data_IF_579330047143
#
_entry.id   IF_579330047143
#
_cell.length_a   1.000
_cell.length_b   1.000
_cell.length_c   1.000
_cell.angle_alpha   90.00
_cell.angle_beta   90.00
_cell.angle_gamma   90.00
#
_symmetry.space_group_name_H-M   'P 1'
#
loop_
_entity.id
_entity.type
_entity.pdbx_description
1 polymer ?
#
# COMPACT_ATOMS: atom_id res chain seq x y z
N UNK A 1 -5.60 -19.81 10.74
CA UNK A 1 -6.10 -19.02 9.89
C UNK A 1 -6.18 -17.29 9.51
N UNK A 2 -5.33 -17.10 10.31
CA UNK A 2 -4.84 -15.33 10.21
C UNK A 2 -3.77 -14.71 9.48
N UNK A 3 -3.02 -15.74 8.97
CA UNK A 3 -1.57 -15.52 8.30
C UNK A 3 -1.33 -15.89 7.32
N UNK A 4 -2.32 -16.04 6.43
CA UNK A 4 -2.58 -16.04 4.90
C UNK A 4 -3.02 -14.99 4.60
N UNK A 5 -3.92 -14.36 5.14
CA UNK A 5 -4.69 -12.96 4.42
C UNK A 5 -3.30 -11.84 5.11
N UNK A 6 -2.53 -11.79 6.07
CA UNK A 6 -1.78 -10.57 6.27
C UNK A 6 0.03 -11.35 5.43
N UNK A 7 -0.06 -12.33 5.38
CA UNK A 7 0.94 -12.76 3.70
C UNK A 7 0.87 -12.30 2.80
N UNK A 8 -0.23 -12.54 2.29
CA UNK A 8 -0.82 -12.40 0.91
C UNK A 8 -0.73 -10.49 0.54
N UNK A 9 -1.27 -9.57 1.84
CA UNK A 9 -1.16 -8.29 1.57
C UNK A 9 0.34 -7.96 1.82
N UNK A 10 1.12 -8.66 2.47
CA UNK A 10 2.38 -7.57 2.60
C UNK A 10 2.98 -8.32 0.89
N UNK A 11 2.82 -9.41 0.33
CA UNK A 11 3.88 -9.50 -1.03
C UNK A 11 2.19 -8.55 -1.98
N UNK A 12 1.09 -8.34 -1.84
CA UNK A 12 1.06 -7.13 -2.65
C UNK A 12 1.31 -6.05 -2.65
N UNK A 13 1.34 -5.52 -1.29
CA UNK A 13 1.92 -4.16 -0.96
C UNK A 13 3.80 -4.13 -2.16
N UNK A 14 4.18 -5.35 -1.42
CA UNK A 14 5.42 -5.24 -2.37
C UNK A 14 5.24 -5.37 -3.59
N UNK A 15 4.57 -5.80 -4.09
CA UNK A 15 4.48 -6.12 -5.77
C UNK A 15 4.42 -4.80 -5.78
N UNK A 16 3.36 -3.60 -5.41
CA UNK A 16 2.38 -2.68 -5.64
C UNK A 16 4.32 -1.44 -5.54
N UNK A 17 4.97 -2.00 -4.60
CA UNK A 17 5.90 -0.70 -4.60
C UNK A 17 7.19 -0.84 -5.53
N UNK A 18 6.95 -1.83 -6.06
CA UNK A 18 7.97 -2.41 -7.10
C UNK A 18 7.21 -2.05 -8.41
N UNK A 19 5.94 -1.88 -9.04
CA UNK A 19 5.54 -2.33 -9.69
C UNK A 19 5.26 -0.38 -10.01
N UNK A 20 5.14 -0.30 -9.16
CA UNK A 20 4.31 1.61 -9.24
C UNK A 20 5.26 2.87 -8.65
N UNK A 21 5.70 3.44 -9.45
CA UNK A 21 5.91 4.66 -8.71
C UNK A 21 5.52 5.82 -7.80
N UNK A 22 3.88 5.71 -8.28
CA UNK A 22 2.85 6.45 -7.85
C UNK A 22 1.46 5.76 -8.29
N UNK A 23 0.68 5.61 -7.49
CA UNK A 23 -0.87 4.90 -7.87
C UNK A 23 -1.68 5.53 -6.60
N UNK A 24 -3.39 5.46 -7.68
CA UNK A 24 -4.12 6.19 -6.97
C UNK A 24 -5.00 5.67 -5.82
N UNK A 25 -4.64 6.22 -4.88
CA UNK A 25 -5.53 5.54 -3.26
C UNK A 25 -6.93 4.66 -3.53
N UNK A 26 -7.70 5.17 -4.48
CA UNK A 26 -8.68 4.17 -5.22
C UNK A 26 -8.28 3.02 -5.63
N UNK A 27 -7.44 2.51 -6.35
CA UNK A 27 -6.71 0.99 -7.01
C UNK A 27 -5.78 0.89 -5.26
N UNK A 28 -5.10 1.01 -4.82
CA UNK A 28 -4.56 0.56 -3.59
C UNK A 28 -5.57 0.18 -2.73
N UNK A 29 -6.81 0.93 -2.37
CA UNK A 29 -7.98 0.55 -1.45
C UNK A 29 -8.81 -1.04 -2.04
N UNK A 30 -8.58 -0.91 -3.28
CA UNK A 30 -9.07 -2.04 -4.29
C UNK A 30 -8.17 -3.30 -4.23
N UNK A 31 -6.83 -3.26 -4.56
CA UNK A 31 -6.22 -4.10 -4.11
C UNK A 31 -6.08 -4.50 -2.62
N UNK A 32 -5.66 -3.84 -1.67
CA UNK A 32 -5.86 -4.22 -0.21
C UNK A 32 -7.56 -4.75 0.14
N UNK A 33 -8.42 -4.50 -0.20
CA UNK A 33 -9.64 -4.93 0.11
C UNK A 33 -9.95 -3.81 1.84
N UNK A 34 -9.81 -2.69 1.13
CA UNK A 34 -9.77 -1.81 2.81
C UNK A 34 -10.27 -0.39 2.17
N UNK A 35 -11.42 0.03 2.96
CA UNK A 35 -11.37 1.86 2.99
C UNK A 35 -10.18 2.49 2.57
N UNK A 36 -10.17 3.73 1.31
CA UNK A 36 -9.10 4.65 1.44
C UNK A 36 -8.60 5.28 2.93
N UNK A 37 -9.69 5.44 3.74
CA UNK A 37 -8.79 5.65 5.18
C UNK A 37 -7.91 4.81 5.72
N UNK A 38 -8.76 3.75 5.75
CA UNK A 38 -7.91 2.36 6.52
C UNK A 38 -6.30 2.77 5.47
N UNK A 39 -5.87 2.80 4.21
CA UNK A 39 -5.44 2.53 3.45
C UNK A 39 -4.06 2.98 3.91
N UNK A 40 -3.95 4.31 4.25
CA UNK A 40 -2.97 5.33 5.22
C UNK A 40 -2.69 5.00 6.29
N UNK A 41 -3.67 3.86 7.17
CA UNK A 41 -3.38 3.35 8.41
C UNK A 41 -2.39 2.18 8.03
N UNK A 42 -2.27 1.65 6.80
CA UNK A 42 -1.60 0.54 6.32
C UNK A 42 -0.84 0.79 5.76
N UNK A 43 -0.30 1.95 5.03
CA UNK A 43 0.82 2.06 4.18
C UNK A 43 1.72 2.86 5.15
N UNK A 44 1.19 3.75 6.42
CA UNK A 44 2.12 4.83 6.61
C UNK A 44 3.33 3.85 7.85
N UNK A 45 3.22 2.71 8.19
CA UNK A 45 4.15 1.97 8.78
C UNK A 45 4.95 1.54 8.07
N UNK A 46 4.63 1.26 6.47
CA UNK A 46 5.56 0.80 5.33
C UNK A 46 6.37 1.98 4.94
N UNK A 47 5.91 3.41 5.52
CA UNK A 47 7.43 4.80 5.07
C UNK A 47 6.41 5.30 3.37
N UNK A 48 5.43 4.74 3.20
CA UNK A 48 4.88 4.98 1.99
C UNK A 48 4.03 6.51 1.77
N UNK A 49 4.27 7.35 1.30
CA UNK A 49 3.65 8.86 1.25
C UNK A 49 2.23 8.66 0.38
N UNK A 50 1.30 9.25 1.73
CA UNK A 50 0.06 9.47 1.00
C UNK A 50 -0.41 10.78 1.06
N UNK A 51 -0.61 11.48 0.02
CA UNK A 51 -0.85 12.71 -0.60
C UNK A 51 -2.65 12.87 -1.03
N UNK A 52 -2.58 13.07 -0.07
CA UNK A 52 -4.32 13.15 0.09
C UNK A 52 -4.79 14.12 -0.81
N UNK A 53 -4.29 15.26 -0.65
CA UNK A 53 -4.69 15.71 -2.18
C UNK A 53 -4.86 15.97 -2.83
N UNK A 54 -4.30 15.35 -3.54
CA UNK A 54 -4.38 14.29 -4.89
C UNK A 54 -4.72 13.04 -5.07
N UNK A 55 -5.07 12.62 -3.97
CA UNK A 55 -5.46 11.12 -3.88
C UNK A 55 -4.78 10.43 -4.52
N UNK A 56 -3.53 10.39 -4.26
CA UNK A 56 -2.00 9.70 -5.03
C UNK A 56 -1.28 9.03 -3.40
N UNK A 57 -0.99 8.27 -4.09
CA UNK A 57 -0.11 6.92 -2.93
C UNK A 57 1.04 6.90 -3.58
N UNK A 58 2.63 7.20 -2.98
CA UNK A 58 3.94 6.95 -3.68
C UNK A 58 4.08 5.74 -3.00
N UNK A 59 4.26 4.73 -3.42
CA UNK A 59 4.72 3.64 -2.12
C UNK A 59 6.24 3.34 -2.53
N UNK A 60 6.73 3.70 -0.72
CA UNK A 60 8.02 3.50 -0.86
C UNK A 60 8.75 2.04 -0.98
N UNK A 61 9.67 1.77 -1.51
CA UNK A 61 10.44 0.24 -1.21
C UNK A 61 11.30 0.67 -0.77
N UNK A 62 11.53 0.30 1.02
CA UNK A 62 12.09 0.17 1.76
C UNK A 62 12.90 -1.11 1.39
N UNK A 63 13.69 -1.61 0.55
CA UNK A 63 14.29 -2.58 0.58
C UNK A 63 15.43 -2.47 1.28
N UNK A 64 15.81 -3.35 2.43
CA UNK A 64 16.61 -3.42 3.16
C UNK A 64 17.77 -3.83 2.65
N UNK A 65 18.74 -3.62 2.56
CA UNK A 65 20.10 -3.67 1.85
C UNK A 65 20.72 -4.71 2.48
#
# INVERSE_FOLDING_TARGET
MLELGERTRRRALTLVAKAYSSISLDDVSSFLGVSRAQVADVVNPLGWVVDTASGMVAPKYTGEH
#
